data_IF_141723998321
#
_entry.id   IF_141723998321
#
_cell.length_a   1.000
_cell.length_b   1.000
_cell.length_c   1.000
_cell.angle_alpha   90.00
_cell.angle_beta   90.00
_cell.angle_gamma   90.00
#
_symmetry.space_group_name_H-M   'P 1'
#
loop_
_entity.id
_entity.type
_entity.pdbx_description
1 polymer ?
#
# COMPACT_ATOMS: atom_id res chain seq x y z
N UNK A 1 -0.76 0.76 -8.28
CA UNK A 1 -0.08 1.75 -7.88
C UNK A 1 -0.94 2.49 -6.68
N UNK A 2 0.06 2.81 -5.78
CA UNK A 2 -0.44 3.53 -4.50
C UNK A 2 0.25 4.70 -4.40
N UNK A 3 -0.47 5.77 -4.10
CA UNK A 3 -0.10 7.26 -3.75
C UNK A 3 -0.31 7.72 -1.98
N UNK A 4 0.88 7.83 -1.31
CA UNK A 4 0.41 8.45 -0.44
C UNK A 4 1.16 9.99 -0.32
N UNK A 5 0.18 11.01 0.12
CA UNK A 5 0.72 12.17 0.58
C UNK A 5 1.19 12.55 2.29
N UNK A 6 2.14 13.98 1.99
CA UNK A 6 1.98 14.46 3.60
C UNK A 6 0.88 14.36 4.43
N UNK A 7 -0.28 14.55 3.57
CA UNK A 7 -1.52 14.52 5.12
C UNK A 7 -1.35 13.68 6.03
N UNK A 8 -1.02 12.44 6.14
CA UNK A 8 -0.80 11.64 7.32
C UNK A 8 0.48 11.91 7.88
N UNK A 9 1.70 11.26 7.64
CA UNK A 9 3.26 11.30 7.51
C UNK A 9 3.35 11.71 6.51
N UNK A 10 4.96 12.15 7.44
CA UNK A 10 5.81 12.67 6.15
C UNK A 10 7.02 11.30 5.16
N UNK A 11 7.33 11.70 4.53
CA UNK A 11 7.87 10.76 3.72
C UNK A 11 8.57 9.84 4.16
N UNK A 12 9.78 9.81 5.12
CA UNK A 12 10.54 9.03 5.95
C UNK A 12 9.91 8.36 6.89
N UNK A 13 8.73 8.67 7.91
CA UNK A 13 7.97 8.14 8.73
C UNK A 13 7.57 6.67 7.79
N UNK A 14 7.06 7.14 6.54
CA UNK A 14 5.92 6.24 5.74
C UNK A 14 6.50 5.09 5.17
N UNK A 15 8.15 5.75 4.54
CA UNK A 15 9.04 4.85 4.15
C UNK A 15 9.72 3.66 4.91
N UNK A 16 10.03 4.33 6.35
CA UNK A 16 9.98 3.25 7.56
C UNK A 16 9.06 2.18 7.68
N UNK A 17 7.56 2.69 7.70
CA UNK A 17 6.36 1.46 8.25
C UNK A 17 7.10 0.53 6.91
N UNK A 18 6.58 1.05 5.51
CA UNK A 18 6.95 -0.30 4.32
C UNK A 18 8.18 -1.11 4.42
N UNK A 19 9.17 -0.10 4.26
CA UNK A 19 10.50 -0.95 4.04
C UNK A 19 11.00 -2.08 5.73
N UNK A 20 10.52 -1.23 6.96
CA UNK A 20 11.31 -1.94 8.61
C UNK A 20 10.08 -2.48 8.88
N UNK A 21 9.02 -1.88 8.49
CA UNK A 21 7.77 -2.61 9.31
C UNK A 21 6.91 -3.62 8.46
N UNK A 22 7.02 -3.49 6.70
CA UNK A 22 6.32 -4.49 5.49
C UNK A 22 5.02 -4.06 5.71
N UNK A 23 4.35 -2.96 6.58
CA UNK A 23 3.42 -2.64 6.79
C UNK A 23 2.80 -1.40 5.63
N UNK A 24 1.70 -1.48 4.99
CA UNK A 24 1.06 -0.41 4.06
C UNK A 24 -0.40 0.25 5.11
N UNK A 25 -0.26 0.75 5.60
CA UNK A 25 -1.64 1.71 6.41
C UNK A 25 -2.83 1.89 5.46
N UNK A 26 -3.80 1.45 5.60
CA UNK A 26 -4.80 1.68 4.87
C UNK A 26 -6.24 1.32 5.75
N UNK A 27 -7.53 2.41 5.80
CA UNK A 27 -8.41 1.84 6.46
C UNK A 27 -9.34 0.84 5.74
N UNK A 28 -10.17 0.16 5.79
CA UNK A 28 -10.96 -1.00 5.11
C UNK A 28 -12.08 -0.07 4.53
N UNK A 29 -12.45 0.92 5.51
CA UNK A 29 -13.88 1.33 5.47
C UNK A 29 -12.99 2.90 5.47
N UNK A 30 -14.44 3.66 4.97
CA UNK A 30 -14.37 5.31 5.29
C UNK A 30 -15.09 5.71 6.77
N UNK A 31 -15.09 6.86 7.38
CA UNK A 31 -15.88 7.32 8.09
C UNK A 31 -17.54 6.87 8.02
N UNK A 32 -17.97 6.89 6.87
CA UNK A 32 -19.39 6.69 6.58
C UNK A 32 -19.61 4.87 6.78
N UNK A 33 -18.48 4.51 6.62
CA UNK A 33 -19.01 2.96 7.26
C UNK A 33 -19.34 2.19 5.64
N UNK A 34 -18.77 3.18 4.58
CA UNK A 34 -18.62 2.26 3.46
C UNK A 34 -16.79 2.16 2.97
N UNK A 35 -16.52 1.34 2.36
CA UNK A 35 -15.44 0.78 2.02
C UNK A 35 -14.62 1.69 1.20
N UNK A 36 -13.39 1.76 1.72
CA UNK A 36 -12.59 2.64 0.93
C UNK A 36 -12.15 2.12 -0.48
N UNK A 37 -11.89 3.01 -1.48
CA UNK A 37 -11.96 2.37 -3.02
C UNK A 37 -11.27 1.73 -3.35
N UNK A 38 -11.08 0.43 -3.78
CA UNK A 38 -10.17 -0.27 -4.48
C UNK A 38 -9.62 -1.44 -3.14
N UNK A 39 -9.90 -1.27 -2.16
CA UNK A 39 -9.35 -1.85 -1.26
C UNK A 39 -9.61 -3.41 -1.26
N UNK A 40 -10.91 -3.73 -1.96
CA UNK A 40 -11.56 -4.90 -1.70
C UNK A 40 -10.28 -5.56 -3.38
N UNK A 41 -10.10 -5.18 -3.80
CA UNK A 41 -9.39 -5.75 -5.47
C UNK A 41 -7.81 -6.03 -5.32
N UNK A 42 -7.65 -5.55 -3.88
CA UNK A 42 -6.12 -5.97 -3.68
C UNK A 42 -6.22 -7.97 -3.45
N UNK A 43 -5.50 -8.43 -3.73
CA UNK A 43 -5.05 -9.44 -3.57
C UNK A 43 -3.77 -9.69 -2.58
N UNK A 44 -4.04 -11.13 -1.69
CA UNK A 44 -2.46 -11.17 -1.58
C UNK A 44 -1.49 -12.16 -3.01
N UNK A 45 -0.42 -11.82 -3.34
CA UNK A 45 0.39 -11.81 -4.27
C UNK A 45 0.66 -10.81 -5.36
N UNK A 46 -0.68 -9.55 -4.54
CA UNK A 46 -0.68 -8.25 -5.79
C UNK A 46 0.76 -7.73 -5.52
N UNK A 47 1.23 -6.87 -6.57
CA UNK A 47 2.20 -6.04 -6.59
C UNK A 47 1.70 -4.32 -6.33
N UNK A 48 2.37 -3.97 -5.47
CA UNK A 48 1.92 -2.75 -4.83
C UNK A 48 2.98 -1.28 -5.47
N UNK A 49 3.37 -0.96 -6.19
CA UNK A 49 4.27 0.49 -6.89
C UNK A 49 3.81 1.63 -5.69
N UNK A 50 4.56 1.90 -4.75
CA UNK A 50 4.22 2.90 -3.87
C UNK A 50 5.31 3.74 -4.49
N UNK A 51 4.45 5.01 -4.63
CA UNK A 51 4.88 6.50 -4.39
C UNK A 51 4.26 7.71 -3.10
N UNK A 52 5.40 8.46 -2.65
CA UNK A 52 4.65 9.47 -2.26
C UNK A 52 4.89 10.96 -2.47
N UNK A 53 4.20 11.69 -2.55
CA UNK A 53 3.62 12.99 -3.35
C UNK A 53 4.16 13.92 -2.21
N UNK A 54 4.54 15.26 -2.73
CA UNK A 54 4.37 17.05 -1.70
C UNK A 54 4.40 17.62 -2.84
N UNK A 55 3.44 18.37 -2.34
CA UNK A 55 3.26 19.61 -3.12
C UNK A 55 4.22 20.30 -3.78
N UNK A 56 4.60 20.55 -4.97
CA UNK A 56 6.18 21.44 -5.23
C UNK A 56 7.05 20.62 -5.40
N UNK A 57 6.94 19.39 -5.26
CA UNK A 57 7.96 18.69 -5.38
C UNK A 57 7.85 16.87 -6.19
N UNK A 58 8.89 17.01 -7.19
CA UNK A 58 9.51 15.41 -7.42
C UNK A 58 8.03 14.23 -7.06
N UNK A 59 7.53 13.84 -7.19
CA UNK A 59 7.28 12.58 -6.37
C UNK A 59 8.39 11.76 -6.48
N UNK A 60 8.39 10.83 -5.22
CA UNK A 60 9.15 10.09 -4.72
C UNK A 60 8.81 8.20 -4.97
N UNK A 61 9.77 7.70 -5.51
CA UNK A 61 9.41 6.58 -5.61
C UNK A 61 9.67 5.23 -4.20
N UNK A 62 8.99 4.82 -3.76
CA UNK A 62 9.07 4.08 -2.74
C UNK A 62 9.95 2.41 -2.85
N UNK A 63 9.34 1.66 -3.61
CA UNK A 63 9.55 0.55 -4.40
C UNK A 63 8.13 -0.35 -4.85
N UNK A 64 8.37 -1.17 -4.76
CA UNK A 64 7.33 -2.45 -5.41
C UNK A 64 7.33 -3.02 -4.44
N UNK A 65 6.24 -3.35 -3.89
CA UNK A 65 6.05 -4.53 -2.64
C UNK A 65 4.81 -5.41 -3.14
N UNK A 66 5.02 -6.72 -2.89
CA UNK A 66 4.15 -7.73 -2.83
C UNK A 66 3.38 -7.91 -1.47
N UNK A 67 2.06 -7.94 -1.64
CA UNK A 67 0.58 -8.46 -0.70
C UNK A 67 1.05 -9.46 -0.15
N UNK A 68 1.54 -9.74 0.90
CA UNK A 68 1.89 -11.35 1.61
C UNK A 68 0.76 -11.57 2.65
N UNK A 69 0.64 -13.20 2.92
CA UNK A 69 0.09 -12.99 3.84
C UNK A 69 0.71 -13.01 5.36
N UNK A 70 -0.28 -12.77 6.62
CA UNK A 70 0.32 -12.90 7.79
C UNK A 70 1.27 -13.55 7.93
N UNK A 71 0.96 -14.59 7.68
CA UNK A 71 2.36 -16.18 7.70
C UNK A 71 3.43 -16.19 7.21
N UNK A 72 3.41 -15.87 5.98
CA UNK A 72 4.43 -15.44 5.12
C UNK A 72 4.91 -14.00 5.33
N UNK A 73 4.72 -13.18 6.20
CA UNK A 73 5.42 -11.64 6.77
C UNK A 73 6.76 -12.06 7.31
N UNK A 74 8.08 -11.44 7.49
CA UNK A 74 9.07 -10.97 8.06
C UNK A 74 8.45 -11.29 9.44
N UNK A 75 7.40 -10.60 10.26
CA UNK A 75 7.23 -10.56 11.29
C UNK A 75 5.67 -10.85 11.52
N UNK A 76 4.94 -12.11 11.27
CA UNK A 76 4.43 -12.33 11.59
C UNK A 76 2.94 -11.81 12.85
N UNK A 77 3.54 -11.90 13.90
CA UNK A 77 2.89 -11.25 15.62
C UNK A 77 2.82 -9.87 15.40
N UNK A 78 2.70 -8.81 14.53
CA UNK A 78 2.23 -7.42 14.41
C UNK A 78 0.81 -7.59 13.32
N UNK A 79 0.07 -8.74 13.23
CA UNK A 79 -0.42 -9.29 12.41
C UNK A 79 -1.48 -9.98 13.14
N UNK A 80 -2.76 -8.88 13.31
CA UNK A 80 -4.19 -10.01 13.90
C UNK A 80 -4.72 -10.70 13.01
N UNK A 81 -6.24 -10.56 13.30
CA UNK A 81 -7.24 -10.63 12.24
C UNK A 81 -7.78 -10.16 10.47
N UNK A 82 -7.44 -11.29 10.14
CA UNK A 82 -7.96 -10.42 8.30
C UNK A 82 -9.07 -10.22 8.64
N UNK A 83 -9.28 -8.91 7.98
CA UNK A 83 -10.70 -7.93 7.47
C UNK A 83 -11.32 -8.84 6.73
N UNK A 84 -12.60 -9.39 6.97
CA UNK A 84 -13.56 -9.98 6.12
C UNK A 84 -13.65 -9.64 4.20
N UNK A 85 -13.07 -9.97 3.76
CA UNK A 85 -13.72 -9.56 2.45
C UNK A 85 -12.38 -8.82 1.52
N UNK A 86 -10.82 -8.87 2.37
CA UNK A 86 -10.10 -8.46 1.98
C UNK A 86 -8.76 -8.76 2.52
N UNK A 87 -7.85 -8.37 1.33
CA UNK A 87 -6.23 -8.85 1.86
C UNK A 87 -5.75 -7.82 3.08
N UNK A 88 -6.91 -7.12 3.84
CA UNK A 88 -6.63 -6.16 5.05
C UNK A 88 -6.10 -7.43 6.09
N UNK A 89 -5.34 -6.80 7.26
CA UNK A 89 -5.14 -7.19 8.52
C UNK A 89 -4.99 -6.58 9.61
N UNK A 90 -5.66 -6.23 10.64
CA UNK A 90 -5.44 -5.26 11.77
C UNK A 90 -3.97 -6.09 12.42
N UNK A 91 -3.73 -4.43 12.86
CA UNK A 91 -2.40 -4.56 13.59
C UNK A 91 -2.71 -5.37 15.12
N UNK A 92 -1.80 -6.01 15.23
CA UNK A 92 -1.82 -6.43 17.00
C UNK A 92 -1.31 -5.41 17.47
N UNK A 93 -1.53 -5.82 18.62
CA UNK A 93 -0.61 -5.25 19.65
C UNK A 93 0.79 -5.37 20.11
N UNK A 94 1.57 -4.06 20.22
CA UNK A 94 2.74 -4.35 20.06
C UNK A 94 3.87 -3.11 19.48
N UNK A 95 4.95 -4.11 18.89
CA UNK A 95 5.90 -2.50 18.43
C UNK A 95 5.52 -1.49 17.37
N UNK A 96 4.19 -2.36 16.57
CA UNK A 96 3.91 -1.58 15.20
C UNK A 96 2.83 -0.88 15.63
N UNK A 97 1.73 -1.09 16.63
CA UNK A 97 0.48 -0.65 16.68
C UNK A 97 1.36 0.60 17.65
N UNK A 98 2.19 0.52 18.88
CA UNK A 98 2.96 1.42 19.64
C UNK A 98 3.68 2.68 18.36
N UNK A 99 4.19 2.05 17.39
CA UNK A 99 4.79 2.94 16.10
C UNK A 99 3.73 3.73 15.61
N UNK A 100 2.49 3.43 15.08
CA UNK A 100 1.37 3.84 14.87
C UNK A 100 1.06 4.88 15.43
N UNK A 101 0.98 5.04 16.80
CA UNK A 101 0.50 5.95 18.09
C UNK A 101 1.10 6.72 18.45
N UNK A 102 2.57 6.68 17.76
CA UNK A 102 3.46 7.81 18.09
C UNK A 102 3.68 8.71 16.64
N UNK A 103 3.22 8.19 15.64
CA UNK A 103 3.25 8.86 14.50
C UNK A 103 2.03 9.76 14.37
N UNK A 104 0.85 9.33 15.07
CA UNK A 104 -0.16 9.86 14.97
C UNK A 104 -0.99 10.72 13.55
N UNK A 105 -0.61 10.53 12.46
CA UNK A 105 -1.25 10.50 11.24
C UNK A 105 -1.84 9.39 10.67
N UNK A 106 -1.52 8.65 11.33
CA UNK A 106 -2.98 7.25 10.79
C UNK A 106 -4.08 7.31 12.52
N UNK A 107 -5.48 7.03 11.75
CA UNK A 107 -6.67 7.17 11.97
C UNK A 107 -7.07 5.82 12.36
N UNK A 108 -7.16 4.97 13.56
CA UNK A 108 -8.32 3.82 13.67
C UNK A 108 -8.81 3.28 13.18
N UNK A 109 -9.45 2.18 11.92
CA UNK A 109 -10.15 1.97 11.46
C UNK A 109 -11.91 1.72 12.25
N UNK A 110 -12.85 2.49 11.68
CA UNK A 110 -13.61 3.16 12.35
C UNK A 110 -14.60 2.00 12.87
N UNK A 111 -14.61 1.14 12.80
CA UNK A 111 -15.39 -0.19 12.80
C UNK A 111 -14.34 -1.35 13.85
N UNK A 112 -13.23 -1.43 13.37
CA UNK A 112 -12.46 -2.46 14.27
C UNK A 112 -11.76 -1.53 15.39
N UNK A 113 -11.93 -0.04 14.98
CA UNK A 113 -11.00 0.46 16.28
C UNK A 113 -9.93 0.62 16.56
N UNK A 114 -9.26 -0.47 15.72
CA UNK A 114 -7.70 -0.66 15.51
C UNK A 114 -7.02 -0.26 13.97
N UNK A 115 -5.54 -0.21 14.01
CA UNK A 115 -4.50 0.46 12.56
C UNK A 115 -5.55 -1.18 11.61
N UNK A 116 -5.51 -0.61 10.97
CA UNK A 116 -5.35 -1.73 9.12
C UNK A 116 -4.57 -1.82 7.99
N UNK A 117 -4.24 -2.61 7.57
CA UNK A 117 -3.39 -2.72 6.60
C UNK A 117 -3.13 -3.38 5.60
N UNK A 118 -2.25 -4.13 5.19
CA UNK A 118 -1.40 -4.97 4.13
C UNK A 118 -0.72 -5.03 4.77
N UNK A 119 0.01 -6.34 4.91
CA UNK A 119 1.30 -7.16 5.23
C UNK A 119 1.90 -6.66 3.80
N UNK A 120 3.04 -6.34 3.56
CA UNK A 120 3.80 -5.98 2.26
C UNK A 120 5.24 -6.93 2.66
N UNK A 121 5.84 -7.19 1.54
CA UNK A 121 6.93 -7.73 1.24
C UNK A 121 7.89 -6.35 -0.09
N UNK A 122 9.19 -6.04 0.42
CA UNK A 122 9.47 -5.39 -0.80
C UNK A 122 10.34 -6.17 -1.96
N UNK A 123 10.19 -6.09 -3.23
CA UNK A 123 10.30 -7.25 -4.43
C UNK A 123 10.68 -6.19 -5.46
N UNK A 124 11.02 -4.94 -5.29
CA UNK A 124 12.02 -4.50 -6.33
C UNK A 124 11.64 -2.89 -6.37
N UNK A 125 12.03 -2.27 -7.10
CA UNK A 125 11.79 -0.90 -7.67
C UNK A 125 10.26 -0.45 -8.44
N UNK A 126 9.70 0.51 -7.89
CA UNK A 126 8.56 1.34 -8.80
C UNK A 126 9.21 1.62 -10.15
N UNK A 127 8.32 1.44 -11.17
CA UNK A 127 8.25 2.09 -12.20
C UNK A 127 8.59 3.90 -12.08
N UNK A 128 9.00 5.16 -12.96
CA UNK A 128 9.33 5.32 -12.95
C UNK A 128 7.48 6.21 -13.14
N UNK A 129 7.76 7.20 -12.30
CA UNK A 129 5.79 7.52 -11.70
C UNK A 129 5.62 8.75 -12.81
N UNK A 130 3.95 8.28 -13.23
CA UNK A 130 3.27 8.59 -14.13
C UNK A 130 1.90 9.19 -13.81
N UNK A 131 1.65 10.49 -13.58
CA UNK A 131 0.58 11.35 -13.18
C UNK A 131 -0.98 10.31 -13.88
N UNK A 132 -0.27 10.45 -15.24
CA UNK A 132 -1.35 9.58 -16.13
C UNK A 132 -2.03 8.37 -15.67
N UNK A 133 -1.21 7.65 -14.62
CA UNK A 133 -1.64 6.48 -14.21
C UNK A 133 -2.60 6.44 -12.90
N UNK A 134 -3.11 7.79 -12.52
CA UNK A 134 -3.65 7.71 -11.42
C UNK A 134 -4.98 8.95 -12.21
N UNK A 135 -5.97 8.05 -12.13
CA UNK A 135 -6.67 9.03 -12.29
C UNK A 135 -7.60 9.59 -11.21
N UNK A 136 -8.26 10.94 -10.98
CA UNK A 136 -8.42 11.64 -10.11
C UNK A 136 -8.19 11.69 -8.96
N UNK A 137 -8.68 11.74 -7.78
CA UNK A 137 -8.31 11.70 -6.45
C UNK A 137 -7.96 10.77 -5.63
N UNK A 138 -8.49 9.22 -6.24
CA UNK A 138 -7.31 8.26 -6.31
C UNK A 138 -5.91 8.14 -5.39
N UNK A 139 -6.45 7.25 -4.44
CA UNK A 139 -4.68 6.70 -4.16
C UNK A 139 -4.42 5.11 -4.33
N UNK A 140 -5.20 4.88 -4.78
CA UNK A 140 -4.68 3.36 -4.95
C UNK A 140 -5.75 3.14 -6.17
N UNK A 141 -4.49 2.84 -7.38
CA UNK A 141 -5.32 2.21 -8.82
C UNK A 141 -4.87 0.82 -9.36
N UNK A 142 -5.55 0.39 -9.88
CA UNK A 142 -5.43 -0.99 -10.55
C UNK A 142 -4.47 -0.10 -11.96
N UNK A 143 -3.22 -0.88 -11.66
CA UNK A 143 -2.11 -1.10 -13.36
C UNK A 143 -1.86 -2.13 -13.52
N UNK A 144 -2.13 -2.77 -14.71
CA UNK A 144 -2.12 -3.83 -15.66
C UNK A 144 -1.07 -3.80 -16.50
N UNK A 145 0.25 -3.04 -16.13
CA UNK A 145 1.19 -2.90 -16.81
C UNK A 145 1.54 -1.84 -17.69
N UNK A 146 2.78 -1.37 -18.71
CA UNK A 146 2.37 -1.36 -19.90
C UNK A 146 2.13 -2.81 -20.93
N UNK A 147 1.35 -2.52 -21.81
CA UNK A 147 0.80 -3.56 -22.20
C UNK A 147 2.31 -4.04 -23.20
N UNK A 148 2.29 -5.60 -22.82
CA UNK A 148 3.55 -6.64 -23.04
C UNK A 148 3.68 -6.00 -25.26
N UNK A 149 5.09 -5.30 -24.89
CA UNK A 149 4.91 -5.49 -26.39
C UNK A 149 5.79 -6.72 -26.63
N UNK A 150 4.78 -7.50 -26.77
CA UNK A 150 4.57 -8.92 -27.98
C UNK A 150 5.49 -8.59 -29.11
N UNK A 151 6.52 -8.96 -28.94
CA UNK A 151 7.05 -9.52 -30.28
C UNK A 151 7.23 -8.58 -31.60
N UNK A 152 8.02 -7.90 -31.70
CA UNK A 152 8.58 -7.55 -32.83
C UNK A 152 8.92 -8.83 -33.64
N UNK A 153 7.85 -9.35 -34.28
CA UNK A 153 7.88 -9.72 -35.59
C UNK A 153 8.98 -9.56 -36.79
N UNK A 154 9.72 -9.97 -36.79
CA UNK A 154 10.85 -9.19 -37.58
C UNK A 154 10.72 -10.30 -38.80
N UNK A 155 9.50 -10.55 -39.37
CA UNK A 155 9.73 -11.52 -40.34
C UNK A 155 10.77 -11.06 -41.81
N UNK A 156 11.52 -11.96 -41.70
CA UNK A 156 11.97 -12.29 -43.02
C UNK A 156 12.03 -10.66 -44.44
N UNK A 157 13.48 -10.43 -44.65
CA UNK A 157 13.55 -10.44 -46.13
C UNK A 157 15.24 -11.09 -46.43
#
# INVERSE_FOLDING_TARGET
MYRATRNKVDAISTMILADKRGFLCRSARSSAGVWAANVKNVAIGDVIHFYYMQAGKKPREFGAYEVVSAEAHALPQQFGAQIEGSALYEVAPGELNEYLEVLRGYVPDPITDGYVGWAIKRVGRAPAFDPKLFTGMNTLQQYDGPPDDEDEDVATN
#
